data_IF_062382964346
#
_entry.id   IF_062382964346
#
_cell.length_a   1.000
_cell.length_b   1.000
_cell.length_c   1.000
_cell.angle_alpha   90.00
_cell.angle_beta   90.00
_cell.angle_gamma   90.00
#
_symmetry.space_group_name_H-M   'P 1'
#
loop_
_entity.id
_entity.type
_entity.pdbx_description
1 polymer ?
#
# COMPACT_ATOMS: atom_id res chain seq x y z
N UNK A 1 -0.03 -14.68 -2.31
CA UNK A 1 -0.56 -13.79 -3.39
C UNK A 1 -0.16 -12.35 -3.11
N UNK A 2 -0.26 -11.49 -4.10
CA UNK A 2 0.11 -10.07 -3.90
C UNK A 2 -1.14 -9.20 -3.92
N UNK A 3 -1.31 -8.35 -2.95
CA UNK A 3 -2.51 -7.47 -2.92
C UNK A 3 -2.19 -6.16 -3.64
N UNK A 4 -3.11 -5.67 -4.41
CA UNK A 4 -2.87 -4.38 -5.12
C UNK A 4 -4.02 -3.43 -4.80
N UNK A 5 -3.75 -2.36 -4.11
CA UNK A 5 -4.86 -1.44 -3.74
C UNK A 5 -4.62 -0.06 -4.35
N UNK A 6 -5.64 0.52 -4.91
CA UNK A 6 -5.49 1.86 -5.51
C UNK A 6 -5.75 2.91 -4.45
N UNK A 7 -4.79 3.75 -4.22
CA UNK A 7 -4.93 4.80 -3.19
C UNK A 7 -5.80 5.93 -3.74
N UNK A 8 -6.98 6.08 -3.22
CA UNK A 8 -7.89 7.14 -3.71
C UNK A 8 -7.89 8.31 -2.73
N UNK A 9 -8.33 9.48 -3.14
CA UNK A 9 -8.33 10.63 -2.21
C UNK A 9 -9.10 10.24 -0.95
N UNK A 10 -8.59 10.61 0.19
CA UNK A 10 -9.27 10.22 1.45
C UNK A 10 -8.75 8.87 1.93
N UNK A 11 -8.08 8.14 1.07
CA UNK A 11 -7.53 6.81 1.47
C UNK A 11 -6.13 7.00 2.03
N UNK A 12 -5.87 6.47 3.20
CA UNK A 12 -4.51 6.62 3.79
C UNK A 12 -3.78 5.28 3.71
N UNK A 13 -2.48 5.32 3.65
CA UNK A 13 -1.69 4.05 3.58
C UNK A 13 -2.06 3.16 4.76
N UNK A 14 -1.90 3.65 5.96
CA UNK A 14 -2.25 2.82 7.15
C UNK A 14 -3.75 2.47 7.12
N UNK A 15 -4.59 3.44 6.84
CA UNK A 15 -6.06 3.17 6.80
C UNK A 15 -6.35 2.08 5.79
N UNK A 16 -5.70 2.12 4.68
CA UNK A 16 -5.90 1.08 3.64
C UNK A 16 -5.49 -0.27 4.23
N UNK A 17 -4.37 -0.31 4.90
CA UNK A 17 -3.95 -1.60 5.54
C UNK A 17 -5.10 -2.12 6.40
N UNK A 18 -5.70 -1.26 7.18
CA UNK A 18 -6.82 -1.70 8.05
C UNK A 18 -7.86 -2.45 7.22
N UNK A 19 -8.09 -2.01 6.00
CA UNK A 19 -9.08 -2.70 5.12
C UNK A 19 -8.70 -4.19 4.98
N UNK A 20 -7.43 -4.49 5.04
CA UNK A 20 -7.00 -5.92 4.91
C UNK A 20 -6.29 -6.36 6.20
N UNK A 21 -6.40 -5.60 7.28
CA UNK A 21 -5.69 -6.00 8.53
C UNK A 21 -4.24 -6.30 8.18
N UNK A 22 -3.59 -5.38 7.53
CA UNK A 22 -2.18 -5.62 7.11
C UNK A 22 -1.22 -4.59 7.73
N UNK A 23 0.07 -4.79 7.54
CA UNK A 23 1.07 -3.84 8.12
C UNK A 23 1.65 -2.96 7.02
N UNK A 24 1.10 -1.79 6.85
CA UNK A 24 1.63 -0.87 5.80
C UNK A 24 3.14 -0.71 5.98
N UNK A 25 3.66 -0.92 7.16
CA UNK A 25 5.12 -0.82 7.34
C UNK A 25 5.77 -1.91 6.48
N UNK A 26 5.16 -3.09 6.45
CA UNK A 26 5.71 -4.16 5.59
C UNK A 26 5.61 -3.65 4.16
N UNK A 27 4.52 -2.99 3.87
CA UNK A 27 4.38 -2.42 2.49
C UNK A 27 5.57 -1.50 2.24
N UNK A 28 5.91 -0.68 3.19
CA UNK A 28 7.08 0.22 3.01
C UNK A 28 8.36 -0.63 3.11
N UNK A 29 8.23 -1.84 3.59
CA UNK A 29 9.43 -2.72 3.72
C UNK A 29 9.80 -3.24 2.32
N UNK A 30 8.84 -3.64 1.53
CA UNK A 30 9.19 -4.16 0.17
C UNK A 30 9.34 -2.98 -0.80
N UNK A 31 8.55 -1.96 -0.63
CA UNK A 31 8.66 -0.79 -1.55
C UNK A 31 9.62 0.24 -0.95
N UNK A 32 10.48 0.77 -1.76
CA UNK A 32 11.45 1.78 -1.27
C UNK A 32 11.02 3.17 -1.74
N UNK A 33 10.16 3.23 -2.71
CA UNK A 33 9.68 4.54 -3.22
C UNK A 33 8.15 4.53 -3.23
N UNK A 34 7.55 4.90 -2.14
CA UNK A 34 6.06 4.92 -2.07
C UNK A 34 5.53 6.25 -2.62
N UNK A 35 6.33 6.97 -3.38
CA UNK A 35 5.85 8.25 -3.95
C UNK A 35 4.77 7.97 -4.99
N UNK A 36 4.51 6.73 -5.30
CA UNK A 36 3.44 6.41 -6.28
C UNK A 36 2.08 6.40 -5.57
N UNK A 37 2.04 6.71 -4.30
CA UNK A 37 0.74 6.70 -3.58
C UNK A 37 -0.04 7.95 -3.97
N UNK A 38 -0.57 7.97 -5.16
CA UNK A 38 -1.35 9.13 -5.64
C UNK A 38 -2.81 8.70 -5.69
N UNK A 39 -3.69 9.66 -5.79
CA UNK A 39 -5.11 9.36 -5.84
C UNK A 39 -5.45 8.67 -7.16
N UNK A 40 -5.32 7.38 -7.17
CA UNK A 40 -5.61 6.60 -8.39
C UNK A 40 -4.41 5.68 -8.73
N UNK A 41 -3.49 5.49 -7.81
CA UNK A 41 -2.33 4.60 -8.11
C UNK A 41 -2.45 3.31 -7.31
N UNK A 42 -1.99 2.21 -7.85
CA UNK A 42 -2.09 0.93 -7.11
C UNK A 42 -0.94 0.79 -6.12
N UNK A 43 -1.09 -0.05 -5.13
CA UNK A 43 -0.03 -0.20 -4.10
C UNK A 43 0.12 -1.66 -3.69
N UNK A 44 1.33 -2.14 -3.56
CA UNK A 44 1.54 -3.55 -3.16
C UNK A 44 1.19 -3.75 -1.69
N UNK A 45 0.32 -4.67 -1.40
CA UNK A 45 -0.03 -4.94 0.02
C UNK A 45 0.40 -6.38 0.33
N UNK A 46 1.65 -6.70 0.10
CA UNK A 46 2.13 -8.09 0.40
C UNK A 46 1.78 -8.39 1.86
N UNK A 47 1.60 -7.34 2.62
CA UNK A 47 1.24 -7.45 4.04
C UNK A 47 0.22 -8.58 4.25
N UNK A 48 0.32 -9.29 5.34
CA UNK A 48 -0.64 -10.39 5.61
C UNK A 48 -1.72 -9.90 6.57
#
# INVERSE_FOLDING_TARGET
>A
DSITYRVRKGDSLSSIAKRHGVNIKDVMRWNSDTANLQPGDKLTLFVK
#
